data_IF_655241304449
#
_entry.id   IF_655241304449
#
_cell.length_a   1.000
_cell.length_b   1.000
_cell.length_c   1.000
_cell.angle_alpha   90.00
_cell.angle_beta   90.00
_cell.angle_gamma   90.00
#
_symmetry.space_group_name_H-M   'P 1'
#
loop_
_entity.id
_entity.type
_entity.pdbx_description
1 polymer ?
#
# COMPACT_ATOMS: atom_id res chain seq x y z
N UNK A 1 -2.35 8.72 2.42
CA UNK A 1 -1.68 8.54 1.17
C UNK A 1 -2.26 6.99 0.86
N UNK A 2 -2.72 6.59 -0.58
CA UNK A 2 -3.11 5.55 -0.92
C UNK A 2 -2.33 5.01 -1.97
N UNK A 3 -1.66 3.74 -2.32
CA UNK A 3 -1.04 3.21 -3.61
C UNK A 3 -1.12 3.89 -5.01
N UNK A 4 -2.83 4.18 -4.99
CA UNK A 4 -2.84 5.39 -6.40
C UNK A 4 -2.21 6.34 -6.29
N UNK A 5 -2.37 7.29 -5.14
CA UNK A 5 -1.87 8.56 -5.18
C UNK A 5 -0.06 8.55 -5.01
N UNK A 6 0.13 7.24 -4.70
CA UNK A 6 2.11 7.06 -4.71
C UNK A 6 2.18 7.03 -6.54
N UNK A 7 1.20 6.26 -7.35
CA UNK A 7 1.64 6.54 -8.70
C UNK A 7 1.86 7.96 -9.08
N UNK A 8 0.74 8.86 -8.91
CA UNK A 8 1.00 10.37 -8.78
C UNK A 8 2.49 11.12 -7.91
N UNK A 9 2.03 10.91 -7.28
CA UNK A 9 3.70 11.59 -6.77
C UNK A 9 5.07 11.25 -7.36
N UNK A 10 5.54 9.99 -6.95
CA UNK A 10 6.34 9.25 -7.95
C UNK A 10 6.50 9.40 -9.87
N UNK A 11 5.39 9.97 -10.24
CA UNK A 11 5.36 10.25 -11.71
C UNK A 11 5.65 11.28 -11.96
N UNK A 12 5.27 12.47 -10.96
CA UNK A 12 5.85 13.80 -10.87
C UNK A 12 7.40 14.30 -10.65
N UNK A 13 7.70 13.05 -9.22
CA UNK A 13 8.99 13.23 -8.91
C UNK A 13 10.06 13.02 -9.68
N UNK A 14 9.67 11.79 -10.44
CA UNK A 14 10.63 11.46 -11.33
C UNK A 14 10.71 12.37 -12.83
N UNK A 15 9.87 12.67 -13.17
CA UNK A 15 9.63 13.82 -14.22
C UNK A 15 10.22 15.20 -14.07
N UNK A 16 10.19 15.60 -12.78
CA UNK A 16 10.93 16.35 -12.09
C UNK A 16 12.66 16.38 -12.63
N UNK A 17 13.17 15.53 -11.43
CA UNK A 17 14.45 15.22 -11.16
C UNK A 17 15.28 14.25 -11.75
N UNK A 18 14.08 13.47 -13.20
CA UNK A 18 15.00 12.94 -14.10
C UNK A 18 15.39 14.16 -15.01
N UNK A 19 16.92 14.87 -14.78
CA UNK A 19 17.63 15.22 -15.67
C UNK A 19 17.37 14.74 -17.09
N UNK A 20 17.48 13.92 -17.61
CA UNK A 20 17.69 13.37 -18.98
C UNK A 20 16.11 13.52 -19.55
N UNK A 21 14.97 13.81 -18.70
CA UNK A 21 13.45 13.97 -19.35
C UNK A 21 13.31 15.70 -19.28
N UNK A 22 13.26 16.19 -18.03
CA UNK A 22 13.10 17.93 -18.04
C UNK A 22 14.18 18.71 -17.16
N UNK A 23 15.82 18.86 -17.80
CA UNK A 23 16.93 19.72 -17.24
C UNK A 23 16.33 20.39 -16.25
N UNK A 24 16.65 21.12 -15.56
CA UNK A 24 16.22 22.01 -14.39
C UNK A 24 14.37 22.08 -13.92
N UNK A 25 13.84 21.28 -14.12
CA UNK A 25 12.63 21.17 -13.67
C UNK A 25 12.88 20.79 -12.16
N UNK A 26 11.61 21.01 -11.27
CA UNK A 26 11.57 21.26 -9.88
C UNK A 26 9.87 20.54 -9.71
N UNK A 27 9.97 19.63 -8.41
CA UNK A 27 9.03 19.16 -7.93
C UNK A 27 8.15 20.18 -7.32
N UNK A 28 6.99 20.49 -7.37
CA UNK A 28 6.22 21.44 -6.27
C UNK A 28 5.22 20.51 -5.53
N UNK A 29 5.24 20.68 -4.24
CA UNK A 29 4.33 20.17 -3.29
C UNK A 29 3.00 20.92 -3.21
N UNK A 30 1.96 21.13 -3.27
CA UNK A 30 0.56 21.76 -3.16
C UNK A 30 -0.47 21.22 -2.50
N UNK A 31 -0.77 21.80 -1.46
CA UNK A 31 -2.69 21.51 -1.28
C UNK A 31 -3.34 22.40 -1.43
N UNK A 32 -4.30 21.77 -2.45
CA UNK A 32 -5.64 22.12 -3.23
C UNK A 32 -6.75 22.44 -2.15
N UNK A 33 -6.93 22.83 -0.88
CA UNK A 33 -7.07 23.63 0.04
C UNK A 33 -8.58 24.28 -0.12
N UNK A 34 -9.54 24.46 -1.40
CA UNK A 34 -10.29 25.24 -1.68
C UNK A 34 -11.67 24.46 -1.24
N UNK A 35 -12.20 23.52 -0.35
CA UNK A 35 -13.12 23.15 0.10
C UNK A 35 -13.02 23.13 1.58
N UNK A 36 -13.01 24.07 2.64
CA UNK A 36 -13.22 24.00 3.97
C UNK A 36 -13.43 23.02 4.76
N UNK A 37 -15.23 22.81 4.53
CA UNK A 37 -15.67 21.65 5.54
C UNK A 37 -15.08 20.10 5.38
N UNK A 38 -14.03 20.10 4.54
CA UNK A 38 -12.98 18.76 4.47
C UNK A 38 -11.83 18.84 4.91
N UNK A 39 -11.15 19.51 4.59
CA UNK A 39 -9.61 19.74 4.82
C UNK A 39 -9.38 19.68 6.54
N UNK A 40 -8.25 19.27 6.54
CA UNK A 40 -7.72 18.73 8.17
C UNK A 40 -6.20 19.42 7.89
N UNK A 41 -5.08 19.88 9.12
CA UNK A 41 -4.16 20.06 9.39
C UNK A 41 -3.19 18.22 9.78
N UNK A 42 -4.60 17.41 10.50
CA UNK A 42 -3.71 16.30 10.29
C UNK A 42 -3.75 15.61 9.21
N UNK A 43 -4.27 15.59 7.98
CA UNK A 43 -4.23 14.72 6.72
C UNK A 43 -2.74 15.91 5.73
N UNK A 44 -2.83 16.82 6.02
CA UNK A 44 -1.37 17.73 5.63
C UNK A 44 0.05 16.96 6.16
N UNK A 45 -0.20 17.11 7.40
CA UNK A 45 0.66 16.32 8.39
C UNK A 45 1.12 14.53 7.85
N UNK A 46 0.13 14.08 7.64
CA UNK A 46 -0.06 12.46 7.12
C UNK A 46 0.50 12.53 5.76
N UNK A 47 0.16 13.59 4.72
CA UNK A 47 0.16 13.45 3.32
C UNK A 47 2.21 13.70 3.31
N UNK A 48 2.57 14.46 3.74
CA UNK A 48 3.96 14.74 4.07
C UNK A 48 4.48 13.44 4.41
N UNK A 49 4.18 13.09 5.27
CA UNK A 49 5.40 12.39 6.05
C UNK A 49 4.80 10.48 5.10
N UNK A 50 3.58 10.42 4.16
CA UNK A 50 3.38 9.07 3.13
C UNK A 50 4.57 9.94 1.65
N UNK A 51 4.88 10.85 1.62
CA UNK A 51 6.14 11.21 0.71
C UNK A 51 7.33 11.37 1.03
N UNK A 52 7.63 11.42 2.37
CA UNK A 52 9.22 11.32 2.15
C UNK A 52 9.22 9.91 2.95
N UNK A 53 8.20 9.21 3.41
CA UNK A 53 8.40 7.01 3.06
C UNK A 53 8.84 6.84 1.60
N UNK A 54 8.20 7.67 0.58
CA UNK A 54 8.57 7.12 -0.58
C UNK A 54 10.08 8.02 -1.03
N UNK A 55 10.55 8.29 -0.41
CA UNK A 55 11.45 9.38 -0.90
C UNK A 55 11.39 10.64 -2.04
N UNK A 56 10.06 10.88 -1.58
CA UNK A 56 9.41 11.88 -2.79
C UNK A 56 9.87 13.27 -1.96
N UNK A 57 10.72 14.25 -2.62
CA UNK A 57 11.06 15.45 -1.56
C UNK A 57 10.80 16.95 -2.38
N UNK A 58 9.73 17.59 -2.08
CA UNK A 58 9.66 18.82 -2.77
C UNK A 58 10.49 19.69 -2.93
N UNK A 59 11.38 20.51 -4.19
CA UNK A 59 11.93 21.82 -4.50
C UNK A 59 10.97 22.61 -3.92
N UNK A 60 9.98 22.90 -3.57
CA UNK A 60 9.18 23.99 -3.26
C UNK A 60 8.13 23.19 -2.85
N UNK A 61 7.40 23.40 -1.29
CA UNK A 61 6.56 23.41 -0.73
C UNK A 61 5.44 24.80 -0.51
N UNK A 62 4.02 24.00 -0.42
CA UNK A 62 3.30 25.20 -0.84
C UNK A 62 2.50 25.15 -0.26
N UNK A 63 2.64 25.51 1.19
CA UNK A 63 1.25 25.19 2.12
C UNK A 63 0.04 26.32 2.61
N UNK A 64 -0.45 26.83 1.40
CA UNK A 64 -1.22 27.32 1.05
C UNK A 64 -1.68 27.82 -0.06
N UNK A 65 -2.70 27.57 -1.21
CA UNK A 65 -3.43 28.93 -1.74
C UNK A 65 -4.05 29.32 -1.16
N UNK A 66 -4.39 30.90 -1.46
CA UNK A 66 -4.92 32.05 -1.01
C UNK A 66 -7.07 31.65 -1.08
N UNK A 67 -7.61 31.04 -0.04
CA UNK A 67 -8.91 30.85 -0.98
C UNK A 67 -9.07 32.45 -1.65
N UNK A 68 -9.59 31.55 -2.57
CA UNK A 68 -10.34 32.40 -3.56
C UNK A 68 -11.38 31.43 -4.84
N UNK A 69 -12.11 32.10 -5.28
CA UNK A 69 -13.22 32.69 -4.38
C UNK A 69 -14.58 32.41 -5.43
N UNK A 70 -15.90 31.72 -5.79
CA UNK A 70 -16.97 31.68 -5.90
C UNK A 70 -17.94 31.41 -5.38
N UNK A 71 -19.89 31.73 -5.67
CA UNK A 71 -20.50 31.33 -4.96
C UNK A 71 -21.70 31.05 -5.56
N UNK A 72 -21.59 30.20 -6.41
CA UNK A 72 -22.80 29.43 -7.21
C UNK A 72 -23.71 28.32 -6.70
N UNK A 73 -25.27 29.07 -6.11
CA UNK A 73 -26.04 27.79 -5.83
C UNK A 73 -26.77 26.70 -7.08
N UNK A 74 -25.86 25.68 -6.03
CA UNK A 74 -26.56 24.29 -6.94
C UNK A 74 -27.60 24.14 -7.61
N UNK A 75 -27.93 24.01 -8.86
CA UNK A 75 -29.37 23.85 -9.39
C UNK A 75 -29.88 22.61 -9.33
N UNK A 76 -31.28 22.70 -8.03
CA UNK A 76 -31.63 21.77 -7.66
C UNK A 76 -32.10 20.81 -9.06
N UNK A 77 -32.39 21.31 -10.31
CA UNK A 77 -32.80 20.30 -11.61
C UNK A 77 -31.65 20.77 -12.65
N UNK A 78 -31.06 19.89 -13.10
CA UNK A 78 -29.84 20.16 -14.57
C UNK A 78 -30.83 20.10 -15.79
N UNK A 79 -31.75 19.83 -15.76
CA UNK A 79 -32.46 19.81 -16.75
C UNK A 79 -31.92 21.03 -17.87
N UNK A 80 -32.01 22.56 -17.73
CA UNK A 80 -31.22 23.15 -18.41
C UNK A 80 -29.76 22.66 -19.47
N UNK A 81 -29.05 22.38 -18.35
CA UNK A 81 -27.31 22.05 -18.84
C UNK A 81 -27.66 21.08 -19.86
N UNK A 82 -28.45 19.76 -19.30
CA UNK A 82 -28.63 18.62 -20.19
C UNK A 82 -29.34 18.86 -21.45
N UNK A 83 -29.75 19.73 -21.46
CA UNK A 83 -30.78 20.52 -22.79
C UNK A 83 -30.02 21.49 -23.11
N UNK A 84 -28.62 22.20 -22.91
CA UNK A 84 -27.74 22.84 -23.64
C UNK A 84 -28.69 24.34 -23.85
N UNK A 85 -29.47 24.30 -23.01
CA UNK A 85 -30.09 25.61 -23.04
C UNK A 85 -29.24 26.54 -22.47
N UNK A 86 -29.24 27.99 -22.76
CA UNK A 86 -28.49 29.25 -21.95
C UNK A 86 -29.19 30.00 -20.85
N UNK A 87 -28.86 30.10 -19.68
CA UNK A 87 -29.00 30.93 -18.47
C UNK A 87 -30.13 31.65 -19.11
N UNK A 88 -31.13 32.14 -18.29
CA UNK A 88 -31.96 33.88 -18.67
C UNK A 88 -31.12 34.24 -18.25
N UNK A 89 -30.04 34.20 -16.90
CA UNK A 89 -28.71 35.36 -16.41
C UNK A 89 -27.88 35.36 -17.74
N UNK A 90 -27.72 35.23 -18.71
CA UNK A 90 -26.50 34.81 -19.81
C UNK A 90 -25.97 35.75 -20.60
N UNK A 91 -27.03 36.60 -20.52
CA UNK A 91 -26.38 38.10 -22.11
C UNK A 91 -26.68 39.61 -20.89
N UNK A 92 -26.49 39.09 -19.55
CA UNK A 92 -26.60 40.59 -18.74
C UNK A 92 -25.15 41.19 -19.03
N UNK A 93 -25.67 42.79 -18.62
CA UNK A 93 -24.39 43.58 -18.67
C UNK A 93 -23.36 43.46 -17.78
N UNK A 94 -22.36 43.88 -18.15
CA UNK A 94 -21.30 43.69 -17.70
C UNK A 94 -21.53 44.93 -16.19
N UNK A 95 -21.95 45.83 -16.35
CA UNK A 95 -22.51 46.65 -14.64
C UNK A 95 -23.36 45.90 -14.17
N UNK A 96 -24.47 45.11 -14.57
CA UNK A 96 -25.41 44.29 -13.63
C UNK A 96 -24.67 43.25 -13.45
N UNK A 97 -23.72 42.51 -13.40
CA UNK A 97 -22.91 41.09 -13.47
C UNK A 97 -21.96 41.63 -12.36
N UNK A 98 -21.23 43.12 -12.39
CA UNK A 98 -20.64 43.27 -11.41
C UNK A 98 -21.23 43.84 -10.26
N UNK A 99 -22.56 44.21 -10.06
CA UNK A 99 -23.14 44.49 -9.17
C UNK A 99 -24.02 43.06 -8.37
N UNK A 100 -24.35 41.65 -9.18
CA UNK A 100 -24.70 40.80 -8.69
C UNK A 100 -23.49 39.95 -7.77
N UNK A 101 -22.12 40.48 -8.42
CA UNK A 101 -20.84 40.17 -7.81
C UNK A 101 -20.43 40.71 -6.29
N UNK A 102 -20.96 42.15 -6.48
CA UNK A 102 -20.76 42.22 -5.10
C UNK A 102 -21.69 42.27 -4.05
N UNK A 103 -22.72 41.91 -4.78
CA UNK A 103 -24.22 41.61 -3.81
C UNK A 103 -24.01 40.26 -3.14
N UNK A 104 -23.47 39.47 -3.65
CA UNK A 104 -22.78 37.85 -3.22
C UNK A 104 -21.67 38.21 -2.38
N UNK A 105 -20.87 38.62 -2.73
CA UNK A 105 -19.62 38.65 -1.72
C UNK A 105 -19.82 39.85 0.15
N UNK A 106 -21.06 40.73 -0.86
CA UNK A 106 -21.53 41.44 0.63
C UNK A 106 -22.39 40.32 1.54
N UNK A 107 -23.57 40.03 0.86
CA UNK A 107 -24.28 39.02 1.72
C UNK A 107 -24.22 37.38 2.35
N UNK A 108 -22.77 37.55 2.44
CA UNK A 108 -22.26 36.28 2.81
C UNK A 108 -21.99 36.44 4.31
N UNK A 109 -22.50 35.03 5.62
CA UNK A 109 -21.82 35.36 6.46
C UNK A 109 -20.49 34.74 6.51
N UNK A 110 -19.89 34.77 7.78
CA UNK A 110 -18.34 34.52 8.23
C UNK A 110 -18.64 33.05 8.30
N UNK A 111 -17.70 32.15 7.71
CA UNK A 111 -17.25 30.62 7.82
C UNK A 111 -16.34 30.78 8.36
N UNK A 112 -16.53 30.14 9.83
CA UNK A 112 -15.60 29.60 10.81
C UNK A 112 -15.00 27.71 10.57
N UNK A 113 -15.75 27.34 9.51
CA UNK A 113 -14.83 26.25 9.33
C UNK A 113 -13.98 26.30 8.63
N UNK A 114 -13.21 27.14 7.94
CA UNK A 114 -11.61 27.40 7.07
C UNK A 114 -10.41 27.44 8.25
N UNK A 115 -9.62 26.17 8.44
CA UNK A 115 -8.99 26.63 9.07
C UNK A 115 -7.84 27.06 9.32
N UNK A 116 -7.64 27.74 7.87
CA UNK A 116 -6.65 28.73 7.57
C UNK A 116 -6.92 30.21 7.70
N UNK A 117 -8.14 30.83 7.47
CA UNK A 117 -8.26 31.90 6.93
C UNK A 117 -9.59 32.49 7.64
N UNK A 118 -10.24 32.61 9.00
CA UNK A 118 -11.82 32.76 9.07
C UNK A 118 -11.95 33.89 8.34
N UNK A 119 -12.58 34.63 7.55
CA UNK A 119 -12.50 35.99 6.82
C UNK A 119 -14.26 36.20 5.91
N UNK A 120 -14.97 37.38 7.27
CA UNK A 120 -15.97 37.74 6.38
C UNK A 120 -16.16 38.13 4.97
N UNK A 121 -17.24 37.09 4.39
CA UNK A 121 -17.46 37.59 2.98
C UNK A 121 -17.25 36.55 1.80
N UNK A 122 -16.01 35.19 1.78
CA UNK A 122 -15.52 34.71 1.35
C UNK A 122 -16.47 33.58 0.51
N UNK A 123 -16.19 32.86 -0.55
CA UNK A 123 -17.17 32.32 -1.43
C UNK A 123 -16.45 31.41 -1.84
N UNK A 124 -17.10 30.11 -1.64
CA UNK A 124 -16.54 28.44 -2.37
C UNK A 124 -16.03 28.25 -3.82
N UNK A 125 -14.82 28.66 -4.39
CA UNK A 125 -14.73 28.50 -5.56
C UNK A 125 -15.07 26.92 -6.41
N UNK A 126 -15.07 26.79 -7.40
CA UNK A 126 -14.48 25.46 -8.32
C UNK A 126 -13.14 25.40 -8.38
N UNK A 127 -12.92 24.01 -8.45
CA UNK A 127 -11.56 23.51 -8.96
C UNK A 127 -11.02 23.58 -10.24
N UNK A 128 -11.91 23.60 -10.95
CA UNK A 128 -11.48 23.55 -12.82
C UNK A 128 -11.16 25.04 -12.91
N UNK A 129 -11.31 25.94 -12.00
CA UNK A 129 -10.39 27.62 -11.98
C UNK A 129 -9.29 27.70 -11.18
N UNK A 130 -9.57 27.22 -9.85
CA UNK A 130 -8.19 27.54 -9.25
C UNK A 130 -7.59 26.87 -9.11
N UNK A 131 -7.24 25.15 -10.10
CA UNK A 131 -6.26 24.57 -9.96
C UNK A 131 -5.35 25.14 -11.47
N UNK A 132 -5.89 25.83 -12.07
CA UNK A 132 -5.43 26.34 -13.22
C UNK A 132 -4.90 27.74 -13.10
N UNK A 133 -5.22 28.02 -12.43
CA UNK A 133 -4.72 29.91 -11.86
C UNK A 133 -3.31 29.59 -10.64
N UNK A 134 -3.82 28.44 -10.29
CA UNK A 134 -2.39 28.14 -9.51
C UNK A 134 -1.67 27.36 -9.68
N UNK A 135 -1.83 26.86 -10.96
CA UNK A 135 -0.21 26.27 -12.12
C UNK A 135 -0.06 27.60 -12.90
N UNK A 136 -0.74 28.34 -13.21
CA UNK A 136 0.35 29.65 -13.93
C UNK A 136 1.00 29.93 -12.94
N UNK A 137 0.84 30.92 -11.20
CA UNK A 137 1.16 31.58 -11.15
C UNK A 137 2.10 30.60 -10.18
N UNK A 138 2.49 29.71 -10.14
CA UNK A 138 3.35 29.08 -9.47
C UNK A 138 4.41 28.41 -10.41
N UNK A 139 4.00 28.29 -11.37
CA UNK A 139 4.93 28.59 -13.09
C UNK A 139 5.50 26.96 -12.87
N UNK A 140 4.09 26.14 -13.21
CA UNK A 140 3.89 24.74 -13.62
C UNK A 140 4.19 24.94 -14.84
N UNK A 141 5.45 23.96 -15.27
CA UNK A 141 6.02 23.89 -16.71
C UNK A 141 5.21 22.75 -17.66
N UNK A 142 4.51 21.49 -16.40
CA UNK A 142 3.66 20.29 -16.96
C UNK A 142 2.74 20.23 -15.75
N UNK A 143 1.32 19.82 -16.51
CA UNK A 143 0.37 19.19 -15.54
C UNK A 143 -0.31 17.67 -15.98
N UNK A 144 0.28 17.13 -14.61
CA UNK A 144 0.29 16.04 -14.44
C UNK A 144 -1.45 15.21 -14.34
N UNK A 145 -2.38 14.89 -14.95
CA UNK A 145 -3.69 14.83 -13.92
C UNK A 145 -4.19 13.28 -14.13
N UNK A 146 -5.44 13.02 -13.53
CA UNK A 146 -5.66 11.49 -13.57
C UNK A 146 -6.56 11.53 -15.03
N UNK A 147 -6.97 10.74 -15.93
CA UNK A 147 -7.67 10.35 -17.26
C UNK A 147 -9.35 10.58 -16.64
N UNK A 148 -9.34 10.84 -15.59
CA UNK A 148 -10.87 11.23 -14.99
C UNK A 148 -11.04 12.72 -15.13
N UNK A 149 -9.90 13.05 -15.48
CA UNK A 149 -10.43 14.57 -15.67
C UNK A 149 -10.14 15.04 -17.04
N UNK A 150 -9.78 14.09 -18.39
CA UNK A 150 -9.52 15.10 -19.74
C UNK A 150 -10.45 15.48 -20.00
N UNK A 151 -11.74 15.10 -19.84
CA UNK A 151 -13.06 16.11 -20.01
C UNK A 151 -12.75 17.65 -19.80
N UNK A 152 -12.33 18.13 -18.79
CA UNK A 152 -12.11 19.66 -19.03
C UNK A 152 -10.33 20.07 -19.47
N UNK A 153 -9.77 19.44 -20.11
CA UNK A 153 -8.65 20.09 -20.73
C UNK A 153 -9.03 20.95 -21.88
N UNK A 154 -9.89 20.86 -22.41
CA UNK A 154 -10.38 21.85 -23.33
C UNK A 154 -11.17 23.07 -22.28
N UNK A 155 -11.85 23.23 -21.53
CA UNK A 155 -12.04 23.95 -20.59
C UNK A 155 -11.15 24.73 -20.45
N UNK A 156 -9.70 23.93 -19.44
CA UNK A 156 -8.59 24.37 -19.32
C UNK A 156 -7.88 25.21 -20.21
N UNK A 157 -7.91 24.69 -21.53
CA UNK A 157 -6.85 25.74 -22.47
C UNK A 157 -7.91 26.74 -22.99
N UNK A 158 -9.08 26.72 -22.78
CA UNK A 158 -10.33 28.19 -23.36
C UNK A 158 -10.04 29.02 -22.15
N UNK A 159 -9.79 28.79 -20.47
CA UNK A 159 -9.50 29.86 -19.24
C UNK A 159 -8.11 30.17 -19.49
N UNK A 160 -7.31 29.56 -19.90
CA UNK A 160 -5.91 30.21 -20.35
C UNK A 160 -5.67 31.26 -21.65
N UNK A 161 -6.63 30.78 -22.63
CA UNK A 161 -6.23 31.60 -23.68
C UNK A 161 -7.63 33.14 -23.37
N UNK A 162 -8.30 32.63 -22.89
CA UNK A 162 -9.46 34.07 -22.15
C UNK A 162 -8.86 34.69 -21.02
N UNK A 163 -8.18 34.42 -20.23
CA UNK A 163 -7.27 35.38 -19.05
C UNK A 163 -6.03 35.90 -19.89
N UNK A 164 -5.57 35.51 -21.36
CA UNK A 164 -4.08 35.65 -21.52
C UNK A 164 -2.86 34.94 -20.49
N UNK A 165 -3.32 33.88 -19.86
CA UNK A 165 -2.51 33.19 -19.46
C UNK A 165 -1.21 32.54 -20.39
N UNK A 166 0.14 32.00 -19.46
CA UNK A 166 1.05 30.96 -20.36
C UNK A 166 -0.02 29.82 -20.19
N UNK A 167 0.08 29.39 -21.36
CA UNK A 167 0.03 27.84 -21.58
C UNK A 167 0.60 26.84 -20.98
N UNK A 168 -0.03 26.49 -19.75
CA UNK A 168 0.41 24.79 -19.15
C UNK A 168 -0.13 23.35 -19.89
N UNK A 169 1.00 22.41 -20.26
CA UNK A 169 0.46 21.37 -21.28
C UNK A 169 -0.25 20.85 -20.08
N UNK A 170 -1.24 20.21 -20.03
CA UNK A 170 -1.66 18.94 -19.32
C UNK A 170 -1.85 17.42 -19.90
N UNK A 171 -1.04 16.62 -19.04
CA UNK A 171 -1.17 15.14 -19.41
C UNK A 171 -1.44 14.52 -18.76
N UNK A 172 -2.16 13.09 -19.29
CA UNK A 172 -2.97 12.34 -18.51
C UNK A 172 -2.53 11.36 -18.29
N UNK A 173 -3.00 10.24 -17.41
CA UNK A 173 -1.86 9.31 -17.07
C UNK A 173 -3.34 8.29 -16.40
N UNK A 174 -3.43 7.27 -16.48
CA UNK A 174 -4.09 5.76 -15.89
C UNK A 174 -4.10 6.07 -14.29
N UNK A 175 -5.80 6.43 -13.87
CA UNK A 175 -5.62 5.80 -12.01
C UNK A 175 -5.70 4.49 -12.24
N UNK A 176 -4.96 4.20 -10.58
CA UNK A 176 -5.08 2.83 -10.17
C UNK A 176 -6.08 2.80 -9.45
N UNK A 177 -6.74 1.92 -9.58
CA UNK A 177 -8.33 1.77 -8.95
C UNK A 177 -7.95 0.88 -7.80
N UNK A 178 -8.58 0.97 -6.83
CA UNK A 178 -8.39 0.29 -4.99
C UNK A 178 -9.42 0.40 -4.98
N UNK A 179 -9.96 -0.47 -3.75
CA UNK A 179 -10.97 -0.06 -2.88
C UNK A 179 -10.62 0.64 -1.34
N UNK A 180 -11.23 1.77 -1.30
CA UNK A 180 -11.22 2.29 0.13
C UNK A 180 -12.29 2.60 0.58
N UNK A 181 -12.59 1.64 1.85
CA UNK A 181 -13.90 1.82 2.57
C UNK A 181 -13.53 1.96 3.65
N UNK A 182 -13.67 2.94 4.69
CA UNK A 182 -13.63 2.63 6.16
C UNK A 182 -14.51 2.54 6.94
N UNK A 183 -15.35 1.86 6.73
CA UNK A 183 -16.13 0.87 7.40
C UNK A 183 -15.46 -0.66 7.81
N UNK A 184 -14.75 -1.15 6.61
CA UNK A 184 -14.06 -2.24 6.74
C UNK A 184 -12.96 -2.29 7.59
N UNK A 185 -12.07 -1.30 8.11
CA UNK A 185 -11.39 -1.08 8.71
C UNK A 185 -11.32 -0.47 9.90
N UNK A 186 -10.02 -0.31 10.87
CA UNK A 186 -10.93 -0.08 12.14
C UNK A 186 -9.87 1.63 12.80
N UNK A 187 -9.52 2.20 11.13
CA UNK A 187 -8.59 2.97 10.81
C UNK A 187 -7.88 3.05 9.33
N UNK A 188 -6.92 3.97 9.16
CA UNK A 188 -6.49 4.67 8.02
C UNK A 188 -5.47 4.03 7.86
N UNK A 189 -4.49 3.24 9.49
CA UNK A 189 -3.52 2.15 9.98
C UNK A 189 -4.05 0.85 9.77
N UNK A 190 -5.01 0.62 9.47
CA UNK A 190 -5.50 -1.18 9.19
C UNK A 190 -4.77 -1.49 8.54
N UNK A 191 -4.59 -3.00 9.01
CA UNK A 191 -3.86 -3.91 7.81
C UNK A 191 -4.45 -4.21 6.76
N UNK A 192 -5.73 -3.98 6.88
CA UNK A 192 -6.79 -4.01 5.40
C UNK A 192 -6.40 -3.19 4.26
N UNK A 193 -6.11 -1.61 4.59
CA UNK A 193 -6.50 -0.65 3.86
C UNK A 193 -4.96 -0.37 2.85
N UNK A 194 -5.46 -0.38 1.71
CA UNK A 194 -3.97 0.36 0.27
C UNK A 194 -3.27 1.42 0.85
N UNK A 195 -3.25 1.69 1.92
CA UNK A 195 -2.46 3.37 2.55
C UNK A 195 -1.01 2.92 2.44
N UNK A 196 -0.31 3.94 2.23
CA UNK A 196 1.22 3.42 1.65
C UNK A 196 2.21 3.45 3.07
N UNK A 197 1.53 3.89 4.53
CA UNK A 197 2.23 3.43 5.68
C UNK A 197 1.85 1.88 5.81
N UNK A 198 0.86 1.52 5.42
CA UNK A 198 0.59 0.13 5.73
C UNK A 198 1.31 -0.99 4.76
N UNK A 199 1.39 -0.43 3.68
CA UNK A 199 1.86 -1.05 2.24
C UNK A 199 3.22 -1.24 2.26
N UNK A 200 3.86 0.03 3.64
CA UNK A 200 5.04 -0.27 4.17
C UNK A 200 5.65 -1.38 5.36
N UNK A 201 4.17 -1.00 5.97
CA UNK A 201 4.69 -1.65 7.20
C UNK A 201 4.16 -3.27 6.76
N UNK A 202 3.44 -3.81 5.74
CA UNK A 202 3.52 -5.11 5.05
C UNK A 202 4.77 -5.71 4.76
N UNK A 203 5.80 -5.13 4.71
CA UNK A 203 7.29 -5.34 3.92
C UNK A 203 7.28 -5.24 2.74
N UNK A 204 6.57 -4.08 1.95
CA UNK A 204 6.68 -3.88 0.64
C UNK A 204 7.81 -2.78 0.61
N UNK A 205 9.20 -3.07 0.41
CA UNK A 205 9.77 -1.94 -0.17
C UNK A 205 9.34 -0.56 -0.58
N UNK A 206 10.41 0.54 -0.52
CA UNK A 206 9.79 1.83 -1.48
C UNK A 206 10.39 1.47 -2.60
N UNK A 207 11.67 0.80 -3.04
CA UNK A 207 11.80 0.19 -4.45
C UNK A 207 11.25 -0.41 -5.38
N UNK A 208 10.32 -1.29 -4.55
CA UNK A 208 9.19 -2.03 -5.42
C UNK A 208 8.04 -1.16 -5.41
N UNK A 209 7.85 -0.04 -4.65
CA UNK A 209 6.32 1.11 -4.92
C UNK A 209 7.15 1.73 -6.06
N UNK A 210 8.24 1.82 -6.18
CA UNK A 210 8.41 2.98 -7.37
C UNK A 210 8.62 2.31 -8.40
N UNK A 211 8.32 0.96 -9.08
CA UNK A 211 8.16 -0.17 -10.20
C UNK A 211 6.62 0.00 -10.08
N UNK A 212 5.57 0.40 -9.56
CA UNK A 212 4.13 -0.07 -9.45
C UNK A 212 3.46 0.77 -10.50
N UNK A 213 3.98 2.10 -11.36
CA UNK A 213 3.62 2.67 -12.16
C UNK A 213 2.20 1.85 -13.26
N UNK A 214 2.25 0.77 -13.71
CA UNK A 214 1.37 -0.45 -13.94
C UNK A 214 1.17 -1.39 -14.06
N UNK A 215 1.72 -1.87 -12.38
CA UNK A 215 1.58 -3.18 -11.51
C UNK A 215 0.36 -3.76 -11.23
N UNK A 216 -0.18 -4.44 -11.56
CA UNK A 216 -1.57 -5.25 -10.59
C UNK A 216 -0.56 -5.81 -9.32
N UNK A 217 -1.63 -6.34 -8.21
CA UNK A 217 -1.13 -6.52 -6.76
C UNK A 217 -0.48 -7.96 -6.99
N UNK A 218 -1.02 -8.66 -7.27
CA UNK A 218 0.52 -10.01 -7.19
C UNK A 218 1.40 -9.86 -8.18
N UNK A 219 1.88 -8.85 -9.06
CA UNK A 219 3.06 -8.63 -9.57
C UNK A 219 3.93 -7.82 -8.52
N UNK A 220 3.25 -7.01 -7.88
CA UNK A 220 3.64 -5.68 -6.95
C UNK A 220 4.40 -6.83 -6.07
N UNK A 221 3.95 -7.77 -5.29
CA UNK A 221 4.60 -9.07 -4.39
C UNK A 221 5.13 -9.75 -4.89
N UNK A 222 5.24 -10.24 -5.93
CA UNK A 222 6.14 -11.07 -7.30
C UNK A 222 7.75 -9.98 -7.03
N UNK A 223 7.56 -9.00 -7.46
CA UNK A 223 8.38 -7.85 -7.42
C UNK A 223 9.52 -7.53 -6.20
N UNK A 224 8.86 -7.31 -4.95
CA UNK A 224 9.12 -6.90 -3.79
C UNK A 224 9.68 -8.02 -3.72
N UNK A 225 9.24 -9.79 -3.20
CA UNK A 225 9.49 -10.45 -3.23
C UNK A 225 11.14 -10.79 -3.95
N UNK A 226 11.25 -10.44 -5.33
CA UNK A 226 12.48 -10.63 -6.32
C UNK A 226 13.71 -9.82 -5.63
N UNK A 227 13.41 -8.62 -5.11
CA UNK A 227 14.05 -7.65 -4.46
C UNK A 227 14.87 -8.16 -2.70
N UNK A 228 13.58 -8.26 -2.34
CA UNK A 228 13.94 -8.53 -0.73
C UNK A 228 14.90 -10.09 -0.61
N UNK A 229 14.49 -10.95 -1.40
CA UNK A 229 14.82 -12.53 -1.28
C UNK A 229 16.65 -12.79 -1.11
N UNK A 230 17.06 -11.55 -2.07
CA UNK A 230 18.93 -12.01 -1.73
C UNK A 230 19.14 -11.26 -0.68
N UNK A 231 18.75 -10.09 0.04
CA UNK A 231 18.99 -9.44 0.81
C UNK A 231 18.86 -9.94 2.52
N UNK A 232 17.29 -10.93 2.58
CA UNK A 232 16.63 -11.01 4.04
C UNK A 232 17.25 -12.25 4.37
N UNK A 233 17.77 -11.86 5.59
CA UNK A 233 17.86 -12.97 6.83
C UNK A 233 17.29 -13.60 7.22
N UNK A 234 17.04 -15.50 7.10
CA UNK A 234 16.39 -16.76 6.60
C UNK A 234 16.55 -17.03 8.38
N UNK A 235 15.33 -16.97 9.22
CA UNK A 235 14.55 -17.42 10.24
C UNK A 235 14.27 -18.77 10.23
N UNK A 236 14.25 -19.70 11.25
CA UNK A 236 13.33 -20.49 11.44
C UNK A 236 12.80 -20.73 12.72
N UNK A 237 10.90 -20.87 12.11
CA UNK A 237 9.75 -20.68 12.92
C UNK A 237 9.02 -22.34 12.76
N UNK A 238 8.10 -22.50 14.21
CA UNK A 238 7.85 -23.46 13.90
C UNK A 238 6.40 -23.42 14.98
N UNK A 239 5.28 -23.32 14.48
CA UNK A 239 3.69 -23.48 14.69
C UNK A 239 3.47 -24.39 16.71
N UNK A 240 3.27 -23.76 17.43
CA UNK A 240 3.14 -24.48 18.94
C UNK A 240 1.99 -24.93 18.51
N UNK A 241 1.04 -24.83 17.79
CA UNK A 241 -0.01 -25.90 17.77
C UNK A 241 0.54 -27.11 16.93
N UNK A 242 0.12 -28.26 17.60
CA UNK A 242 0.50 -29.65 16.48
C UNK A 242 2.29 -29.95 17.29
N UNK A 243 2.93 -28.92 17.71
CA UNK A 243 4.29 -29.36 18.14
C UNK A 243 4.38 -30.91 18.39
N UNK A 244 5.77 -31.67 17.76
CA UNK A 244 6.27 -32.82 18.16
C UNK A 244 7.28 -33.48 18.42
N UNK A 245 7.58 -33.94 19.69
CA UNK A 245 8.93 -33.79 20.37
C UNK A 245 9.67 -34.89 19.74
N UNK A 246 11.11 -34.80 18.99
CA UNK A 246 11.96 -35.55 18.52
C UNK A 246 13.13 -36.07 19.07
N UNK A 247 13.49 -37.20 19.62
CA UNK A 247 14.53 -37.42 20.24
C UNK A 247 15.30 -38.03 19.10
N UNK A 248 16.77 -37.42 18.85
CA UNK A 248 17.62 -37.53 18.24
C UNK A 248 18.58 -38.24 19.05
N UNK A 249 19.33 -39.35 18.29
CA UNK A 249 20.07 -40.29 18.27
C UNK A 249 21.47 -40.28 17.69
N UNK A 250 22.62 -40.48 18.32
CA UNK A 250 24.25 -40.46 17.28
C UNK A 250 24.67 -39.48 17.37
N UNK A 251 24.47 -39.13 18.80
CA UNK A 251 25.14 -37.42 18.66
C UNK A 251 25.84 -37.57 20.08
N UNK A 252 26.99 -38.00 20.93
CA UNK A 252 27.75 -38.31 21.81
C UNK A 252 29.11 -37.67 21.08
N UNK A 253 29.85 -36.74 22.47
CA UNK A 253 31.01 -36.36 22.05
C UNK A 253 32.10 -37.49 22.20
N UNK A 254 31.77 -38.74 22.06
CA UNK A 254 32.32 -39.83 22.84
C UNK A 254 31.91 -41.36 21.92
N UNK A 255 32.25 -41.55 20.96
CA UNK A 255 31.75 -42.94 20.55
C UNK A 255 30.86 -43.67 19.36
N UNK A 256 31.37 -43.91 18.75
CA UNK A 256 30.60 -44.44 17.08
C UNK A 256 29.74 -45.81 17.39
N UNK A 257 28.95 -46.54 17.29
CA UNK A 257 28.44 -47.53 16.91
C UNK A 257 27.89 -48.34 15.41
N UNK A 258 28.63 -49.43 14.88
CA UNK A 258 27.88 -48.97 13.27
C UNK A 258 26.39 -50.43 13.29
N UNK A 259 25.53 -50.03 12.69
CA UNK A 259 24.48 -50.86 12.06
C UNK A 259 24.30 -50.82 10.28
N UNK A 260 24.51 -51.76 9.83
CA UNK A 260 23.79 -52.08 8.46
C UNK A 260 22.65 -53.46 8.55
N UNK A 261 21.38 -53.05 7.79
CA UNK A 261 20.30 -54.42 7.73
C UNK A 261 20.38 -54.89 6.33
N UNK A 262 21.49 -54.65 5.69
CA UNK A 262 21.96 -55.99 4.40
C UNK A 262 21.82 -54.78 2.88
N UNK A 263 22.80 -54.60 2.30
CA UNK A 263 22.63 -53.96 0.86
C UNK A 263 22.40 -54.56 -0.25
N UNK A 264 22.02 -56.38 -0.04
CA UNK A 264 21.32 -57.07 -1.34
C UNK A 264 20.39 -58.08 -0.75
N UNK A 265 19.21 -57.47 0.66
CA UNK A 265 18.20 -58.20 0.29
C UNK A 265 16.91 -57.15 0.99
N UNK A 266 15.71 -57.60 -0.14
CA UNK A 266 14.46 -56.30 -0.56
C UNK A 266 13.98 -56.73 0.43
N UNK A 267 13.82 -57.60 1.16
CA UNK A 267 12.49 -58.29 2.16
C UNK A 267 12.62 -57.38 3.36
N UNK A 268 13.54 -56.34 3.74
CA UNK A 268 13.38 -55.99 5.28
C UNK A 268 13.02 -54.23 5.02
N UNK A 269 12.63 -54.19 4.22
CA UNK A 269 11.69 -52.84 4.09
C UNK A 269 12.56 -51.43 4.32
N UNK A 270 12.07 -50.38 3.75
CA UNK A 270 13.39 -49.16 3.73
C UNK A 270 12.60 -48.50 5.09
N UNK A 271 14.09 -47.96 5.41
CA UNK A 271 14.11 -46.96 6.91
C UNK A 271 13.78 -45.87 5.86
N UNK A 272 12.09 -44.94 6.36
CA UNK A 272 12.48 -43.77 6.32
C UNK A 272 13.37 -42.77 6.07
N UNK A 273 13.92 -42.03 5.48
CA UNK A 273 14.86 -40.82 5.33
C UNK A 273 14.72 -39.60 4.99
N UNK A 274 14.81 -38.93 6.23
CA UNK A 274 14.76 -37.21 5.95
C UNK A 274 15.56 -36.21 5.99
N UNK A 275 16.03 -34.96 5.59
CA UNK A 275 16.73 -34.07 5.96
C UNK A 275 16.27 -33.22 7.06
N UNK A 276 17.33 -32.98 7.86
CA UNK A 276 16.78 -31.95 9.27
C UNK A 276 17.59 -30.87 8.67
N UNK A 277 16.90 -30.11 8.27
CA UNK A 277 17.24 -28.72 7.67
C UNK A 277 18.85 -28.07 8.59
N UNK A 278 19.38 -27.58 7.84
CA UNK A 278 20.58 -27.21 8.08
C UNK A 278 21.75 -28.21 8.80
N UNK A 279 20.81 -29.28 9.27
CA UNK A 279 22.02 -30.37 9.70
C UNK A 279 21.60 -31.45 8.37
N UNK A 280 21.86 -32.99 8.71
CA UNK A 280 21.97 -33.75 7.48
C UNK A 280 20.55 -34.56 7.48
N UNK A 281 20.92 -35.85 6.77
CA UNK A 281 19.58 -36.69 7.09
C UNK A 281 19.70 -37.41 7.81
N UNK A 282 18.55 -37.93 8.11
CA UNK A 282 18.22 -38.64 9.96
C UNK A 282 17.21 -40.16 9.49
N UNK A 283 17.87 -41.02 9.67
CA UNK A 283 16.63 -42.87 9.68
C UNK A 283 15.43 -42.64 10.67
N UNK A 284 14.46 -42.37 9.98
CA UNK A 284 13.23 -42.54 10.84
C UNK A 284 13.49 -44.10 11.80
N UNK A 285 13.45 -44.37 12.89
CA UNK A 285 13.29 -45.48 13.48
C UNK A 285 11.85 -46.23 14.06
N UNK A 286 11.46 -45.29 14.85
CA UNK A 286 10.20 -44.89 15.44
C UNK A 286 9.26 -44.07 15.33
N UNK A 287 7.84 -44.34 15.41
CA UNK A 287 6.81 -43.14 15.15
C UNK A 287 5.72 -43.42 16.52
N UNK A 288 5.76 -42.75 17.32
CA UNK A 288 4.65 -43.04 18.06
C UNK A 288 3.59 -42.11 18.15
N UNK A 289 2.28 -43.14 18.45
CA UNK A 289 1.41 -42.21 17.82
C UNK A 289 0.42 -42.72 19.23
N UNK A 290 -0.73 -41.41 19.68
CA UNK A 290 -1.54 -41.65 20.59
C UNK A 290 -3.19 -42.36 19.92
N UNK A 291 -3.10 -41.84 18.66
CA UNK A 291 -4.60 -41.56 17.90
C UNK A 291 -4.31 -42.07 16.46
N UNK A 292 -4.93 -42.74 15.60
CA UNK A 292 -4.47 -42.75 14.32
C UNK A 292 -3.65 -41.95 13.22
N UNK A 293 -4.10 -40.71 13.53
CA UNK A 293 -3.85 -39.32 13.23
C UNK A 293 -2.69 -38.53 13.75
N UNK A 294 -2.66 -38.79 15.20
CA UNK A 294 -1.87 -38.18 16.00
C UNK A 294 -0.26 -38.89 16.55
N UNK A 295 0.79 -37.85 16.19
CA UNK A 295 2.07 -38.23 16.21
C UNK A 295 2.20 -37.89 17.51
N UNK A 296 2.59 -38.24 18.52
CA UNK A 296 3.50 -37.70 19.67
C UNK A 296 5.00 -37.24 20.00
N UNK A 297 6.17 -38.84 19.64
CA UNK A 297 7.22 -38.83 19.59
C UNK A 297 7.87 -39.41 18.21
N UNK A 298 8.83 -38.85 17.21
CA UNK A 298 9.54 -39.49 16.60
C UNK A 298 11.19 -39.95 17.63
N UNK A 299 11.73 -41.25 16.88
CA UNK A 299 12.46 -41.20 16.86
C UNK A 299 13.54 -41.29 15.77
N UNK A 300 14.80 -40.31 15.43
CA UNK A 300 15.47 -40.73 14.98
C UNK A 300 17.05 -41.14 14.80
N UNK A 301 17.88 -41.72 13.83
CA UNK A 301 19.41 -41.62 14.11
C UNK A 301 20.23 -40.65 13.17
N UNK A 302 20.84 -39.95 13.18
CA UNK A 302 21.68 -39.33 12.31
C UNK A 302 22.56 -40.13 11.05
N UNK A 303 22.23 -39.93 9.78
CA UNK A 303 22.89 -40.04 9.05
C UNK A 303 23.48 -39.13 7.70
N UNK A 304 24.81 -38.34 8.83
CA UNK A 304 25.80 -37.39 8.11
C UNK A 304 26.29 -37.52 6.36
N UNK A 305 26.21 -38.97 6.01
CA UNK A 305 26.44 -39.29 4.67
C UNK A 305 25.91 -39.57 3.87
N UNK A 306 24.39 -39.19 3.93
CA UNK A 306 22.95 -39.07 3.11
C UNK A 306 22.83 -38.10 2.14
N UNK A 307 22.34 -38.65 1.29
CA UNK A 307 21.97 -37.63 0.00
C UNK A 307 21.00 -36.84 0.54
N UNK A 308 20.64 -35.70 0.71
CA UNK A 308 19.89 -34.26 0.88
C UNK A 308 19.30 -34.24 0.15
N UNK A 309 19.39 -34.65 -1.48
CA UNK A 309 18.53 -34.10 -2.53
C UNK A 309 17.28 -35.35 -2.77
N UNK A 310 17.66 -36.65 -2.45
CA UNK A 310 16.74 -37.74 -2.19
C UNK A 310 15.71 -37.77 -1.54
N UNK A 311 15.28 -36.94 -0.44
CA UNK A 311 14.59 -37.25 1.22
C UNK A 311 14.28 -35.74 0.92
N UNK A 312 13.21 -35.65 1.91
CA UNK A 312 12.10 -34.84 2.56
C UNK A 312 12.94 -34.16 3.71
N UNK A 313 12.71 -32.82 3.38
CA UNK A 313 13.14 -31.69 4.31
C UNK A 313 12.81 -31.27 5.27
N UNK A 314 12.42 -31.35 6.53
CA UNK A 314 11.96 -30.97 7.65
C UNK A 314 12.56 -29.64 8.40
N UNK A 315 12.01 -28.68 8.85
CA UNK A 315 12.34 -27.60 9.42
C UNK A 315 11.52 -28.38 11.36
N UNK A 316 13.23 -27.58 11.82
CA UNK A 316 13.04 -28.44 13.23
C UNK A 316 13.36 -27.06 14.28
N UNK A 317 13.19 -27.11 15.53
CA UNK A 317 14.09 -26.67 16.49
C UNK A 317 14.12 -27.36 17.46
N UNK A 318 15.70 -26.81 18.54
CA UNK A 318 16.48 -27.55 19.13
C UNK A 318 15.15 -27.42 20.75
N UNK A 319 14.92 -28.55 21.29
CA UNK A 319 13.96 -28.49 22.37
C UNK A 319 14.72 -28.03 23.83
N UNK A 320 15.52 -26.53 23.52
CA UNK A 320 16.21 -25.71 24.32
C UNK A 320 15.38 -24.55 25.02
N UNK A 321 14.72 -24.84 26.37
CA UNK A 321 13.83 -23.79 26.45
C UNK A 321 14.06 -22.13 26.52
N UNK A 322 15.95 -22.18 26.99
CA UNK A 322 16.68 -21.02 27.00
C UNK A 322 16.41 -20.18 25.98
N UNK A 323 16.29 -21.34 24.56
CA UNK A 323 17.11 -20.96 23.61
C UNK A 323 15.62 -20.89 22.44
N UNK A 324 14.60 -21.20 23.16
CA UNK A 324 13.62 -20.54 22.04
C UNK A 324 13.08 -19.48 22.27
N UNK A 325 12.45 -18.69 21.64
CA UNK A 325 11.66 -17.25 21.04
C UNK A 325 10.52 -17.58 21.14
N UNK A 326 9.36 -17.15 21.75
CA UNK A 326 8.21 -17.01 21.33
C UNK A 326 7.32 -15.90 20.45
N UNK A 327 6.96 -16.06 19.29
CA UNK A 327 6.04 -14.66 19.12
C UNK A 327 4.98 -15.45 18.32
N UNK A 328 4.35 -13.97 17.61
CA UNK A 328 3.19 -14.27 17.08
C UNK A 328 3.47 -14.20 15.23
N UNK A 329 3.27 -14.71 14.91
CA UNK A 329 2.83 -14.63 13.49
C UNK A 329 1.78 -14.10 12.75
N UNK A 330 1.78 -12.90 11.95
CA UNK A 330 0.28 -12.60 11.29
C UNK A 330 0.64 -12.74 10.03
N UNK A 331 -0.57 -13.73 9.34
CA UNK A 331 -0.53 -14.09 7.94
C UNK A 331 -1.51 -12.96 7.47
N UNK A 332 -1.21 -12.30 6.65
CA UNK A 332 -2.78 -11.55 5.74
C UNK A 332 -3.13 -12.38 4.48
N UNK A 333 -4.16 -11.90 4.41
CA UNK A 333 -4.96 -12.62 3.01
C UNK A 333 -5.06 -11.45 2.52
N UNK A 334 -6.14 -11.77 0.95
CA UNK A 334 -7.00 -10.78 0.04
C UNK A 334 -8.17 -9.99 0.98
N UNK A 335 -8.53 -8.55 0.80
CA UNK A 335 -9.53 -7.90 1.54
C UNK A 335 -10.40 -8.32 0.88
N UNK A 336 -11.07 -8.77 -0.30
CA UNK A 336 -12.23 -9.11 -1.37
C UNK A 336 -11.88 -10.48 -1.53
N UNK A 337 -12.99 -10.88 -1.90
CA UNK A 337 -12.95 -12.55 -2.92
C UNK A 337 -12.90 -12.28 -4.39
N UNK A 338 -12.59 -11.19 -4.86
CA UNK A 338 -13.19 -11.03 -5.83
C UNK A 338 -12.11 -10.50 -7.04
N UNK A 339 -11.58 -10.67 -8.18
CA UNK A 339 -10.67 -9.20 -8.70
C UNK A 339 -11.45 -8.05 -9.28
N UNK A 340 -12.13 -8.00 -9.42
CA UNK A 340 -13.22 -6.73 -9.57
C UNK A 340 -14.82 -6.76 -9.00
N UNK A 341 -14.93 -5.58 -8.21
CA UNK A 341 -16.58 -5.33 -8.16
C UNK A 341 -17.33 -4.69 -9.16
N UNK A 342 -18.46 -4.78 -9.31
CA UNK A 342 -19.60 -4.21 -10.25
C UNK A 342 -20.04 -3.47 -9.39
N UNK A 343 -20.53 -2.08 -10.07
CA UNK A 343 -21.44 -1.34 -9.58
C UNK A 343 -22.38 -1.51 -8.75
N UNK A 344 -23.15 -2.62 -9.17
CA UNK A 344 -24.01 -3.42 -8.64
C UNK A 344 -24.26 -4.22 -7.37
N UNK A 345 -23.02 -4.37 -6.82
CA UNK A 345 -22.74 -5.01 -5.45
C UNK A 345 -22.75 -4.74 -4.59
N UNK A 346 -22.98 -4.98 -3.16
CA UNK A 346 -22.64 -4.88 -1.95
C UNK A 346 -21.25 -4.97 -1.29
N UNK A 347 -20.47 -4.02 -1.11
CA UNK A 347 -19.16 -4.45 -0.84
C UNK A 347 -18.69 -5.78 0.77
N UNK A 348 -19.93 -5.58 1.47
CA UNK A 348 -19.96 -6.27 2.20
C UNK A 348 -19.92 -7.79 2.13
N UNK A 349 -20.75 -7.83 1.01
CA UNK A 349 -20.97 -9.41 0.43
C UNK A 349 -19.19 -10.14 0.22
N UNK A 350 -18.34 -9.73 -0.38
CA UNK A 350 -17.23 -10.11 -1.27
C UNK A 350 -16.12 -9.69 0.15
N UNK A 351 -16.43 -9.13 1.35
CA UNK A 351 -15.15 -9.36 1.89
C UNK A 351 -14.54 -10.42 2.68
N UNK A 352 -13.28 -10.97 2.74
CA UNK A 352 -12.67 -12.02 3.07
C UNK A 352 -13.25 -12.52 4.69
N UNK A 353 -13.18 -13.00 4.85
CA UNK A 353 -14.18 -13.91 5.95
C UNK A 353 -12.64 -13.59 7.11
N UNK A 354 -11.36 -14.21 6.75
CA UNK A 354 -10.71 -14.11 7.78
C UNK A 354 -9.19 -13.76 7.01
N UNK A 355 -9.69 -12.30 6.91
CA UNK A 355 -8.51 -11.39 6.76
C UNK A 355 -6.66 -11.40 7.10
N UNK A 356 -6.96 -12.25 8.68
CA UNK A 356 -5.91 -11.57 9.22
C UNK A 356 -5.76 -12.55 10.45
N UNK A 357 -4.62 -13.87 10.23
CA UNK A 357 -4.73 -15.04 10.91
C UNK A 357 -3.60 -14.69 11.16
N UNK A 358 -3.61 -15.01 13.09
CA UNK A 358 -2.39 -15.20 14.15
C UNK A 358 -2.10 -16.43 14.30
N UNK A 359 -0.94 -16.51 14.53
CA UNK A 359 -0.49 -18.18 14.97
C UNK A 359 0.87 -18.13 15.90
N UNK A 360 0.50 -18.69 16.97
CA UNK A 360 1.63 -18.41 17.95
C UNK A 360 3.00 -19.48 17.47
N UNK A 361 4.27 -18.98 17.50
CA UNK A 361 5.26 -19.85 17.32
C UNK A 361 5.73 -19.66 18.14
N UNK A 362 7.58 -20.77 17.86
CA UNK A 362 8.38 -20.58 18.29
C UNK A 362 9.63 -20.60 17.44
N UNK A 363 10.99 -20.20 17.55
CA UNK A 363 11.89 -19.72 16.95
C UNK A 363 13.34 -20.49 17.22
N UNK A 364 14.62 -20.02 16.71
CA UNK A 364 15.84 -20.02 17.25
C UNK A 364 15.95 -18.62 17.80
N UNK A 365 17.07 -19.17 18.71
CA UNK A 365 17.81 -17.79 19.35
C UNK A 365 17.85 -16.19 18.61
N UNK A 366 18.32 -16.49 16.94
CA UNK A 366 18.77 -15.80 16.44
C UNK A 366 17.92 -14.72 16.06
N UNK A 367 16.46 -14.90 16.49
CA UNK A 367 15.20 -14.08 16.40
C UNK A 367 15.13 -13.04 17.46
N UNK A 368 15.58 -13.26 18.38
CA UNK A 368 15.89 -12.51 19.43
C UNK A 368 16.16 -11.02 19.18
N UNK A 369 16.56 -11.04 17.90
CA UNK A 369 17.81 -9.76 17.40
C UNK A 369 16.61 -8.88 16.41
N UNK A 370 15.30 -8.90 16.40
CA UNK A 370 14.71 -8.72 15.19
C UNK A 370 13.78 -7.91 15.76
N UNK A 371 14.21 -6.27 15.53
CA UNK A 371 13.30 -5.49 16.14
C UNK A 371 12.26 -5.64 15.70
N UNK A 372 11.48 -4.27 16.87
CA UNK A 372 9.63 -4.08 16.52
C UNK A 372 9.61 -2.69 15.64
N UNK A 373 9.51 -2.79 14.67
CA UNK A 373 9.27 -1.47 14.00
C UNK A 373 7.91 -0.88 13.98
#
# INVERSE_FOLDING_TARGET
MHIGHAKAALLNDYIAHNHNLRPGCKLIIRFDDNSPSKEKQEFQAALLDDQRTLNVIPDKLISAGKPLVDGTALAKDNVARRSRLPSSKRDMNISETLSHFSDIHSGLPDDPSYHRTSTAGSIYLTYDFCALILDYIEGVALALRTNEYCDRDAQCAWFQEALGLRQVPIYDFSRLNFIVDSRIATGWDDPRMPTIRRIVRRGIGVDALKEVLNLQWGTLWALNKKMIDPTTPRHTAINSEGLMLCMVTGFDDTSSETKLKHVKNTRLGKKAEITLMNWENAYVQHIQKDAPSKVVSIRLDLNLTGDVRKTRKITWLASVPTKLVAFQLVTFDYLITEDKLSDKYCLDEFLAKNFETRTSCFADSNSRGLEQE
#
